data_IF_321424988956
#
_entry.id   IF_321424988956
#
_cell.length_a   1.000
_cell.length_b   1.000
_cell.length_c   1.000
_cell.angle_alpha   90.00
_cell.angle_beta   90.00
_cell.angle_gamma   90.00
#
_symmetry.space_group_name_H-M   'P 1'
#
loop_
_entity.id
_entity.type
_entity.pdbx_description
1 polymer ?
#
# COMPACT_ATOMS: atom_id res chain seq x y z
N UNK A 1 56.68 10.84 -22.22
CA UNK A 1 56.40 12.35 -22.81
C UNK A 1 54.28 12.13 -22.58
N UNK A 2 53.78 12.64 -21.90
CA UNK A 2 53.70 13.80 -21.07
C UNK A 2 52.87 13.61 -20.03
N UNK A 3 52.84 14.24 -18.47
CA UNK A 3 51.70 14.17 -17.76
C UNK A 3 50.82 15.49 -18.56
N UNK A 4 49.69 15.28 -17.72
CA UNK A 4 48.89 16.35 -17.72
C UNK A 4 48.15 16.30 -16.30
N UNK A 5 48.15 16.96 -15.08
CA UNK A 5 47.61 17.34 -14.40
C UNK A 5 46.47 18.57 -15.33
N UNK A 6 45.32 18.30 -14.50
CA UNK A 6 44.56 19.83 -13.85
C UNK A 6 42.96 19.02 -13.51
N UNK A 7 43.29 19.62 -12.16
CA UNK A 7 42.08 20.15 -11.18
C UNK A 7 40.41 19.50 -11.24
N UNK A 8 40.64 18.58 -9.77
CA UNK A 8 39.56 18.76 -8.77
C UNK A 8 38.89 19.87 -8.69
N UNK A 9 37.80 20.28 -9.46
CA UNK A 9 36.82 20.89 -9.27
C UNK A 9 35.31 20.22 -8.22
N UNK A 10 35.46 20.81 -6.66
CA UNK A 10 34.64 20.48 -5.74
C UNK A 10 33.74 21.48 -5.53
N UNK A 11 32.42 21.53 -6.68
CA UNK A 11 31.15 22.18 -6.30
C UNK A 11 30.63 21.32 -5.13
N UNK A 12 30.41 22.14 -4.11
CA UNK A 12 29.33 21.45 -2.98
C UNK A 12 28.10 22.16 -3.04
N UNK A 13 27.69 21.16 -3.47
CA UNK A 13 26.02 21.65 -3.98
C UNK A 13 25.51 21.42 -2.26
N UNK A 14 25.43 22.64 -1.46
CA UNK A 14 24.64 23.04 -0.22
C UNK A 14 23.34 22.43 -0.54
N UNK A 15 23.01 21.06 0.65
CA UNK A 15 21.73 20.91 0.69
C UNK A 15 20.90 22.14 1.43
N UNK A 16 19.41 22.21 1.00
CA UNK A 16 18.66 23.10 1.99
C UNK A 16 18.55 22.53 3.23
N UNK A 17 18.98 23.07 4.46
CA UNK A 17 18.66 22.98 5.41
C UNK A 17 17.28 22.15 5.79
N UNK A 18 17.07 20.92 5.98
CA UNK A 18 15.58 19.99 6.35
C UNK A 18 14.88 21.03 7.75
N UNK A 19 14.04 21.54 7.54
CA UNK A 19 13.40 21.86 8.84
C UNK A 19 12.81 20.78 10.08
N UNK A 20 13.25 21.35 11.09
CA UNK A 20 13.00 20.40 12.05
C UNK A 20 11.47 19.98 12.40
N UNK A 21 11.45 18.41 11.85
CA UNK A 21 10.48 17.67 12.39
C UNK A 21 9.84 18.19 13.81
N UNK A 22 8.50 18.03 14.14
CA UNK A 22 7.87 18.89 15.62
C UNK A 22 8.18 17.64 16.23
N UNK A 23 9.13 17.76 17.83
CA UNK A 23 9.49 16.94 18.68
C UNK A 23 7.77 16.13 19.05
N UNK A 24 7.96 14.73 19.35
CA UNK A 24 7.17 13.92 19.50
C UNK A 24 6.79 14.27 20.57
N UNK A 25 5.69 14.60 21.28
CA UNK A 25 5.46 14.87 22.60
C UNK A 25 5.78 13.39 23.33
N UNK A 26 6.23 13.34 24.67
CA UNK A 26 7.16 12.41 25.02
C UNK A 26 5.53 11.70 25.31
N UNK A 27 5.87 10.47 25.34
CA UNK A 27 4.80 9.50 25.55
C UNK A 27 4.39 9.84 27.14
N UNK A 28 3.56 9.62 27.97
CA UNK A 28 3.38 9.49 28.79
C UNK A 28 4.10 8.46 29.59
N UNK A 29 4.57 8.43 30.72
CA UNK A 29 5.84 7.47 31.11
C UNK A 29 4.89 6.39 32.00
N UNK A 30 4.64 4.79 32.53
CA UNK A 30 3.47 4.53 32.55
C UNK A 30 3.95 4.92 33.86
N UNK A 31 2.64 5.28 34.73
CA UNK A 31 2.28 5.25 36.22
C UNK A 31 3.15 3.84 36.84
N UNK A 32 3.96 4.06 37.86
CA UNK A 32 4.18 3.35 38.30
C UNK A 32 3.01 2.03 39.00
N UNK A 33 3.12 1.02 38.33
CA UNK A 33 2.27 0.09 39.57
C UNK A 33 2.44 0.36 40.58
N UNK A 34 1.02 0.47 41.42
CA UNK A 34 1.46 0.39 43.22
C UNK A 34 2.12 -0.65 44.04
N UNK A 35 3.07 -0.49 44.41
CA UNK A 35 3.92 -1.16 45.68
C UNK A 35 2.74 -2.13 46.48
N UNK A 36 2.83 -2.98 46.55
CA UNK A 36 1.88 -4.09 46.76
C UNK A 36 1.90 -3.42 48.61
N UNK A 37 0.79 -3.16 49.33
CA UNK A 37 0.85 -2.46 50.56
C UNK A 37 1.61 -3.93 51.59
N UNK A 38 2.38 -3.65 52.38
CA UNK A 38 2.79 -4.39 53.34
C UNK A 38 1.91 -5.44 53.55
N UNK A 39 1.95 -6.53 53.56
CA UNK A 39 0.76 -7.28 54.47
C UNK A 39 0.80 -7.11 55.61
N UNK A 40 -0.39 -7.18 56.43
CA UNK A 40 -0.71 -7.02 57.90
C UNK A 40 0.01 -7.79 58.67
N UNK A 41 1.22 -7.49 59.34
CA UNK A 41 1.91 -8.46 60.12
C UNK A 41 0.82 -8.54 61.05
N UNK A 42 0.49 -9.80 60.55
CA UNK A 42 -0.34 -10.51 62.02
C UNK A 42 0.45 -10.82 63.24
N UNK A 43 0.15 -9.71 64.22
CA UNK A 43 0.59 -10.40 65.55
C UNK A 43 -0.15 -11.44 65.60
N UNK A 44 1.40 -12.69 66.28
CA UNK A 44 0.76 -13.69 66.72
C UNK A 44 -0.43 -13.73 67.99
N UNK A 45 -1.87 -14.20 67.38
CA UNK A 45 -2.80 -14.20 68.19
C UNK A 45 -2.60 -15.28 69.48
N UNK A 46 -3.16 -14.95 70.92
CA UNK A 46 -2.72 -15.74 71.86
C UNK A 46 -2.83 -17.25 71.57
N UNK A 47 -1.89 -18.50 72.00
CA UNK A 47 -1.95 -19.90 71.75
C UNK A 47 -3.34 -20.14 72.00
N UNK A 48 -3.85 -21.34 71.87
CA UNK A 48 -4.99 -21.59 72.17
C UNK A 48 -4.66 -22.79 73.43
N UNK A 49 -5.27 -21.97 74.13
CA UNK A 49 -5.43 -22.81 75.78
C UNK A 49 -6.25 -24.23 75.38
N UNK A 50 -5.61 -25.22 75.26
CA UNK A 50 -6.03 -27.02 75.04
C UNK A 50 -7.39 -26.60 75.44
N UNK A 51 -8.55 -26.51 74.74
CA UNK A 51 -10.08 -26.88 75.02
C UNK A 51 -10.12 -28.45 77.03
N UNK A 52 -10.84 -27.77 77.47
CA UNK A 52 -10.66 -29.22 78.52
C UNK A 52 -11.54 -29.93 78.13
N UNK A 53 -11.18 -30.48 77.96
CA UNK A 53 -11.85 -32.13 77.60
C UNK A 53 -13.52 -32.46 78.89
N UNK A 54 -14.22 -32.11 78.49
CA UNK A 54 -15.13 -32.59 79.70
C UNK A 54 -15.53 -34.07 79.41
N UNK A 55 -15.08 -34.76 80.47
CA UNK A 55 -15.05 -36.16 80.68
C UNK A 55 -16.75 -36.98 80.00
N UNK A 56 -16.61 -37.26 79.44
CA UNK A 56 -17.59 -39.34 78.70
C UNK A 56 -18.43 -39.02 78.18
N UNK A 57 -19.27 -38.51 77.06
CA UNK A 57 -19.65 -39.22 75.76
C UNK A 57 -18.81 -39.76 75.23
N UNK A 58 -19.11 -41.22 75.02
CA UNK A 58 -18.66 -42.35 74.06
C UNK A 58 -18.51 -41.18 72.58
N UNK A 59 -17.39 -40.93 72.30
CA UNK A 59 -16.79 -40.46 70.55
C UNK A 59 -17.22 -41.68 69.63
N UNK A 60 -18.29 -41.56 69.01
CA UNK A 60 -18.90 -42.36 67.84
C UNK A 60 -18.23 -42.02 66.87
N UNK A 61 -17.30 -42.97 66.44
CA UNK A 61 -16.05 -43.05 65.54
C UNK A 61 -16.74 -43.10 64.53
N UNK A 62 -18.26 -43.54 64.19
CA UNK A 62 -19.08 -43.08 63.27
C UNK A 62 -19.21 -42.13 62.44
N UNK A 63 -19.68 -40.90 63.75
CA UNK A 63 -20.27 -39.56 63.54
C UNK A 63 -19.19 -38.88 63.41
N UNK A 64 -17.78 -39.37 63.90
CA UNK A 64 -16.57 -38.87 63.32
C UNK A 64 -16.36 -38.52 61.75
N UNK A 65 -16.39 -40.19 61.64
CA UNK A 65 -16.40 -39.91 60.07
C UNK A 65 -17.50 -39.62 58.78
N UNK A 66 -18.68 -39.46 59.54
CA UNK A 66 -19.56 -38.68 58.23
C UNK A 66 -19.98 -37.26 58.42
N UNK A 67 -18.94 -36.50 60.01
CA UNK A 67 -18.74 -34.98 59.93
C UNK A 67 -17.65 -34.90 58.94
N UNK A 68 -16.69 -35.66 58.70
CA UNK A 68 -15.24 -35.45 57.97
C UNK A 68 -15.82 -35.74 56.37
N UNK A 69 -16.74 -36.53 56.20
CA UNK A 69 -17.11 -37.01 54.73
C UNK A 69 -18.27 -36.11 54.47
N UNK A 70 -18.92 -35.40 55.21
CA UNK A 70 -19.76 -34.29 54.88
C UNK A 70 -19.22 -32.77 54.89
N UNK A 71 -18.11 -32.21 55.52
CA UNK A 71 -17.13 -31.53 55.39
C UNK A 71 -16.40 -31.53 54.20
N UNK A 72 -15.31 -32.74 53.63
CA UNK A 72 -15.02 -33.11 52.71
C UNK A 72 -16.11 -32.73 51.42
N UNK A 73 -17.52 -33.23 51.33
CA UNK A 73 -18.66 -32.82 50.59
C UNK A 73 -18.32 -31.22 49.96
N UNK A 74 -18.90 -30.24 51.27
CA UNK A 74 -19.39 -28.62 51.42
C UNK A 74 -17.71 -28.46 50.80
N UNK A 75 -16.50 -28.72 51.11
CA UNK A 75 -14.96 -28.14 50.78
C UNK A 75 -15.39 -28.05 49.50
N UNK A 76 -15.41 -29.87 48.94
CA UNK A 76 -15.40 -30.15 47.31
C UNK A 76 -16.90 -28.96 46.73
N UNK A 77 -17.39 -29.06 47.17
CA UNK A 77 -18.49 -27.95 46.41
C UNK A 77 -18.28 -26.13 46.69
N UNK A 78 -17.65 -26.33 47.77
CA UNK A 78 -17.36 -24.71 47.55
C UNK A 78 -15.97 -24.48 46.76
N UNK A 79 -15.34 -25.53 46.51
CA UNK A 79 -13.95 -25.24 45.27
C UNK A 79 -14.20 -25.54 43.95
N UNK A 80 -15.91 -26.07 44.07
CA UNK A 80 -16.19 -26.53 42.23
C UNK A 80 -16.70 -25.00 41.83
N UNK A 81 -17.46 -24.57 43.08
CA UNK A 81 -18.04 -23.17 42.70
C UNK A 81 -17.10 -21.83 42.60
N UNK A 82 -16.12 -22.03 43.49
CA UNK A 82 -15.25 -21.34 43.39
C UNK A 82 -14.29 -20.71 42.22
N UNK A 83 -14.11 -22.14 41.09
CA UNK A 83 -13.71 -22.90 40.29
C UNK A 83 -14.48 -22.21 39.05
N UNK A 84 -15.65 -22.25 39.16
CA UNK A 84 -16.76 -21.86 37.75
C UNK A 84 -16.62 -20.17 38.25
N UNK A 85 -17.22 -19.51 38.94
CA UNK A 85 -17.43 -18.25 39.23
C UNK A 85 -15.43 -17.25 38.99
N UNK A 86 -14.67 -18.00 39.58
CA UNK A 86 -13.76 -17.31 39.06
C UNK A 86 -13.46 -17.22 37.55
N UNK A 87 -13.45 -18.57 37.18
CA UNK A 87 -13.66 -18.95 35.33
C UNK A 87 -14.58 -17.71 34.90
N UNK A 88 -15.77 -17.84 35.39
CA UNK A 88 -16.52 -16.99 34.81
C UNK A 88 -15.85 -15.13 34.78
N UNK A 89 -15.96 -15.15 36.54
CA UNK A 89 -15.57 -13.71 35.94
C UNK A 89 -14.30 -13.30 35.12
N UNK A 90 -13.12 -14.08 34.89
CA UNK A 90 -12.16 -13.92 34.08
C UNK A 90 -12.41 -14.50 32.50
N UNK A 91 -14.06 -14.93 32.19
CA UNK A 91 -14.48 -14.85 30.61
C UNK A 91 -14.74 -13.63 30.65
N UNK A 92 -15.69 -13.10 31.71
CA UNK A 92 -16.53 -11.63 31.62
C UNK A 92 -15.58 -10.88 31.12
N UNK A 93 -14.26 -10.73 31.81
CA UNK A 93 -13.14 -9.27 32.10
C UNK A 93 -12.45 -9.57 30.26
N UNK A 94 -12.35 -11.04 29.99
CA UNK A 94 -11.53 -11.02 28.59
C UNK A 94 -12.85 -10.61 28.04
N UNK A 95 -14.30 -11.12 27.32
CA UNK A 95 -14.84 -10.78 26.75
C UNK A 95 -15.20 -9.15 27.05
N UNK A 96 -15.07 -8.33 27.36
CA UNK A 96 -15.29 -6.81 27.99
C UNK A 96 -13.85 -6.02 27.13
N UNK A 97 -12.86 -6.75 27.61
CA UNK A 97 -11.54 -6.61 26.83
C UNK A 97 -10.85 -6.60 25.24
N UNK A 98 -11.82 -7.57 24.80
CA UNK A 98 -12.11 -7.50 23.07
C UNK A 98 -13.13 -6.76 22.90
N UNK A 99 -14.08 -7.03 23.34
CA UNK A 99 -15.30 -5.91 22.76
C UNK A 99 -14.47 -4.33 23.47
N UNK A 100 -13.67 -3.94 23.69
CA UNK A 100 -13.18 -2.57 24.12
C UNK A 100 -11.84 -2.22 22.89
N UNK A 101 -11.20 -3.83 22.47
CA UNK A 101 -10.34 -3.71 21.64
C UNK A 101 -10.41 -3.08 20.40
N UNK A 102 -12.04 -3.71 20.17
CA UNK A 102 -12.86 -4.28 19.07
C UNK A 102 -13.30 -2.48 18.55
N UNK A 103 -14.14 -2.32 19.80
CA UNK A 103 -14.39 -0.97 19.02
C UNK A 103 -13.54 0.04 19.07
N UNK A 104 -11.96 0.00 19.13
CA UNK A 104 -11.19 0.87 19.32
C UNK A 104 -11.08 0.87 17.58
N UNK A 105 -10.82 -0.35 17.49
CA UNK A 105 -10.72 -0.64 16.12
C UNK A 105 -11.78 -0.49 14.62
N UNK A 106 -12.54 -0.78 15.24
CA UNK A 106 -14.01 -0.38 14.37
C UNK A 106 -13.81 1.67 14.51
N UNK A 107 -13.35 2.05 15.71
CA UNK A 107 -13.55 3.81 15.64
C UNK A 107 -12.19 4.05 14.53
N UNK A 108 -11.25 3.54 14.62
CA UNK A 108 -9.98 3.59 13.69
C UNK A 108 -10.01 3.90 12.27
N UNK A 109 -10.89 2.25 12.06
CA UNK A 109 -11.34 1.90 10.62
C UNK A 109 -12.13 2.80 10.07
N UNK A 110 -13.51 3.21 10.84
CA UNK A 110 -14.12 4.77 10.98
C UNK A 110 -13.98 6.08 10.34
N UNK A 111 -12.39 6.16 10.91
CA UNK A 111 -11.71 7.91 10.78
C UNK A 111 -10.90 7.48 9.70
N UNK A 112 -10.35 6.49 9.45
CA UNK A 112 -9.66 5.61 7.89
C UNK A 112 -10.93 6.04 7.01
N UNK A 113 -12.36 5.60 6.99
CA UNK A 113 -13.31 5.50 5.91
C UNK A 113 -13.83 7.53 5.83
N UNK A 114 -14.12 7.74 6.74
CA UNK A 114 -14.50 9.30 6.96
C UNK A 114 -13.26 9.97 5.79
N UNK A 115 -11.73 9.73 6.67
CA UNK A 115 -11.16 10.79 5.69
C UNK A 115 -10.80 10.29 4.27
N UNK A 116 -10.99 8.80 3.56
CA UNK A 116 -10.67 8.47 2.35
C UNK A 116 -11.55 8.62 1.83
N UNK A 117 -13.23 8.69 2.72
CA UNK A 117 -14.24 9.37 1.39
C UNK A 117 -14.32 10.94 1.43
N UNK A 118 -13.99 11.46 2.33
CA UNK A 118 -13.86 13.23 2.38
C UNK A 118 -12.47 13.58 1.10
N UNK A 119 -11.38 12.66 1.18
CA UNK A 119 -10.51 12.68 -0.05
C UNK A 119 -11.02 12.40 -1.37
N UNK A 120 -11.43 11.25 -1.37
CA UNK A 120 -11.95 11.02 -2.81
C UNK A 120 -13.68 12.27 -3.25
N UNK A 121 -14.26 12.64 -2.41
CA UNK A 121 -15.43 13.42 -2.65
C UNK A 121 -14.77 14.78 -3.17
N UNK A 122 -13.27 15.37 -2.56
CA UNK A 122 -12.62 16.65 -2.94
C UNK A 122 -12.28 16.03 -4.11
N UNK A 123 -11.54 15.04 -4.23
CA UNK A 123 -11.26 14.37 -5.65
C UNK A 123 -12.63 14.44 -7.05
N UNK A 124 -13.70 13.63 -6.63
CA UNK A 124 -14.61 13.61 -7.23
C UNK A 124 -15.49 15.36 -7.54
N UNK A 125 -15.24 15.89 -7.04
CA UNK A 125 -15.68 17.71 -7.16
C UNK A 125 -14.64 18.32 -8.28
N UNK A 126 -13.25 18.01 -8.23
CA UNK A 126 -12.38 18.90 -9.12
C UNK A 126 -12.52 18.21 -10.64
N UNK A 127 -12.87 16.18 -9.86
CA UNK A 127 -13.20 16.27 -11.48
C UNK A 127 -14.43 16.02 -12.53
N UNK A 128 -15.15 16.40 -11.29
CA UNK A 128 -16.86 16.61 -12.10
C UNK A 128 -16.53 18.12 -12.24
N UNK A 129 -16.05 19.06 -11.34
CA UNK A 129 -15.74 20.73 -12.19
C UNK A 129 -15.21 20.68 -13.28
N UNK A 130 -14.04 19.80 -13.57
CA UNK A 130 -13.45 19.81 -14.62
C UNK A 130 -13.85 19.24 -15.86
N UNK A 131 -15.28 18.30 -16.14
CA UNK A 131 -15.88 17.53 -16.63
C UNK A 131 -16.99 18.54 -17.23
N UNK A 132 -17.01 19.21 -16.17
CA UNK A 132 -18.60 20.04 -16.68
C UNK A 132 -17.79 21.55 -17.73
N UNK A 133 -16.33 21.35 -16.94
CA UNK A 133 -15.55 22.94 -17.90
C UNK A 133 -15.35 22.29 -18.66
N UNK A 134 -14.76 20.93 -19.31
CA UNK A 134 -14.66 20.44 -20.57
C UNK A 134 -15.94 19.92 -21.31
N UNK A 135 -17.07 19.64 -20.40
CA UNK A 135 -18.64 19.40 -21.38
C UNK A 135 -19.18 20.80 -22.24
N UNK A 136 -18.80 21.99 -21.60
CA UNK A 136 -18.93 23.11 -22.10
C UNK A 136 -18.15 23.52 -22.77
N UNK A 137 -16.89 23.34 -22.93
CA UNK A 137 -15.81 24.03 -23.88
C UNK A 137 -16.10 22.69 -25.22
N UNK A 138 -16.71 21.82 -25.09
CA UNK A 138 -16.90 20.72 -26.21
C UNK A 138 -18.52 20.85 -27.10
N UNK A 139 -19.06 22.10 -26.34
CA UNK A 139 -20.89 22.31 -26.70
C UNK A 139 -19.98 23.75 -27.23
N UNK A 140 -19.32 24.06 -26.72
CA UNK A 140 -19.54 25.81 -27.39
C UNK A 140 -18.15 25.42 -28.61
N UNK A 141 -17.39 24.48 -28.65
CA UNK A 141 -16.71 24.45 -30.20
C UNK A 141 -17.72 23.30 -30.59
N UNK A 142 -18.74 22.55 -30.27
CA UNK A 142 -19.51 21.72 -31.36
C UNK A 142 -20.43 23.28 -32.03
N UNK A 143 -21.05 23.98 -31.24
CA UNK A 143 -21.78 25.21 -31.29
C UNK A 143 -21.14 26.26 -32.66
N UNK A 144 -19.79 26.41 -32.39
CA UNK A 144 -18.98 27.02 -33.22
C UNK A 144 -18.69 26.24 -34.48
N UNK A 145 -18.15 25.10 -34.51
CA UNK A 145 -18.11 24.18 -35.24
C UNK A 145 -19.43 24.20 -36.44
N UNK A 146 -20.29 24.28 -35.97
CA UNK A 146 -21.53 24.34 -36.47
C UNK A 146 -21.88 25.30 -36.92
N UNK A 147 -21.92 26.62 -36.53
CA UNK A 147 -22.29 27.71 -37.23
C UNK A 147 -21.06 28.13 -38.18
N UNK A 148 -19.95 27.96 -37.62
CA UNK A 148 -18.75 27.33 -38.84
C UNK A 148 -18.82 26.67 -40.04
N UNK A 149 -19.69 25.12 -40.08
CA UNK A 149 -20.06 24.56 -41.22
C UNK A 149 -21.20 25.02 -41.93
N UNK A 150 -22.02 25.84 -41.00
CA UNK A 150 -23.35 26.24 -41.69
C UNK A 150 -23.31 27.44 -42.26
N UNK A 151 -21.46 28.69 -41.70
CA UNK A 151 -21.50 29.55 -42.77
C UNK A 151 -20.12 29.32 -43.51
N UNK A 152 -19.61 28.19 -43.92
CA UNK A 152 -18.57 27.72 -44.65
C UNK A 152 -19.30 27.22 -45.90
N UNK A 153 -20.62 26.52 -45.71
CA UNK A 153 -21.36 25.59 -46.13
C UNK A 153 -22.01 26.45 -46.82
N UNK A 154 -22.42 27.99 -46.85
CA UNK A 154 -22.68 28.86 -47.64
C UNK A 154 -21.93 29.86 -48.69
N UNK A 155 -20.54 29.64 -48.41
CA UNK A 155 -19.35 30.50 -48.90
C UNK A 155 -18.23 29.69 -49.52
N UNK A 156 -18.12 28.48 -49.89
CA UNK A 156 -17.73 27.81 -51.06
C UNK A 156 -16.64 26.70 -50.61
N UNK A 157 -16.60 26.06 -51.60
CA UNK A 157 -15.71 24.54 -51.37
C UNK A 157 -14.53 24.42 -50.68
N UNK A 158 -13.65 25.46 -51.12
CA UNK A 158 -12.04 25.32 -51.42
C UNK A 158 -11.70 26.04 -49.89
N UNK A 159 -12.06 25.98 -48.83
CA UNK A 159 -11.30 26.64 -47.84
C UNK A 159 -11.47 25.31 -46.55
N UNK A 160 -11.58 23.94 -47.03
CA UNK A 160 -11.90 23.15 -46.42
C UNK A 160 -10.50 22.16 -45.47
N UNK A 161 -9.99 22.38 -46.43
CA UNK A 161 -8.14 21.14 -46.23
C UNK A 161 -7.29 21.86 -45.17
N UNK A 162 -7.74 22.93 -45.04
CA UNK A 162 -6.95 23.40 -43.98
C UNK A 162 -7.22 23.43 -42.51
N UNK A 163 -8.78 23.08 -42.06
CA UNK A 163 -9.26 23.49 -41.07
C UNK A 163 -9.46 21.84 -40.72
N UNK A 164 -9.47 20.51 -41.39
CA UNK A 164 -9.69 18.92 -40.91
C UNK A 164 -7.83 18.87 -40.20
N UNK A 165 -6.89 19.33 -41.16
CA UNK A 165 -5.55 19.22 -40.07
C UNK A 165 -5.92 19.97 -38.60
N UNK A 166 -6.90 20.87 -38.72
CA UNK A 166 -7.03 21.75 -37.05
C UNK A 166 -7.88 21.06 -36.53
N UNK A 167 -8.68 19.99 -37.10
CA UNK A 167 -9.38 19.21 -36.13
C UNK A 167 -9.04 17.86 -35.44
N UNK A 168 -7.93 17.59 -36.54
CA UNK A 168 -7.44 16.02 -36.02
C UNK A 168 -6.43 16.55 -34.64
N UNK A 169 -6.40 17.64 -34.43
CA UNK A 169 -5.52 18.12 -33.11
C UNK A 169 -6.60 18.24 -32.35
N UNK A 170 -7.57 18.50 -32.33
CA UNK A 170 -8.90 19.03 -31.02
C UNK A 170 -9.62 18.09 -30.79
N UNK A 171 -9.78 16.79 -31.38
CA UNK A 171 -10.57 15.49 -30.84
C UNK A 171 -9.65 14.67 -30.68
N UNK A 172 -9.60 14.84 -28.90
CA UNK A 172 -8.77 13.59 -28.39
C UNK A 172 -7.48 13.61 -28.18
N UNK A 173 -6.72 13.85 -27.58
CA UNK A 173 -5.60 14.05 -27.66
C UNK A 173 -4.37 12.49 -27.81
N UNK A 174 -4.56 12.26 -29.14
CA UNK A 174 -4.38 10.75 -29.59
C UNK A 174 -2.62 10.52 -28.90
N UNK A 175 -2.89 9.64 -28.12
CA UNK A 175 -0.98 8.99 -27.74
C UNK A 175 0.14 9.35 -27.78
N UNK A 176 0.37 10.48 -27.65
CA UNK A 176 2.05 10.41 -28.23
C UNK A 176 2.83 9.35 -28.44
N UNK A 177 3.64 8.98 -29.76
CA UNK A 177 4.19 8.08 -29.57
C UNK A 177 5.71 8.33 -28.39
N UNK A 178 5.74 9.51 -27.83
CA UNK A 178 6.78 9.34 -26.83
C UNK A 178 5.78 9.14 -24.91
N UNK A 179 4.37 9.35 -25.24
CA UNK A 179 3.80 8.95 -24.73
C UNK A 179 3.25 7.30 -23.98
N UNK A 180 3.39 6.72 -25.57
CA UNK A 180 2.92 5.58 -25.65
C UNK A 180 4.25 4.80 -25.44
N UNK A 181 5.68 4.91 -25.65
CA UNK A 181 6.97 4.30 -25.67
C UNK A 181 7.28 4.54 -23.86
N UNK A 182 6.26 5.88 -22.90
CA UNK A 182 6.83 5.86 -21.64
C UNK A 182 5.84 4.42 -21.12
N UNK A 183 4.55 4.45 -21.60
CA UNK A 183 3.67 3.49 -21.22
C UNK A 183 3.92 2.07 -21.09
N UNK A 184 4.58 1.79 -22.38
CA UNK A 184 5.51 0.42 -22.26
C UNK A 184 6.45 0.22 -21.64
N UNK A 185 7.19 1.12 -21.57
CA UNK A 185 8.80 1.06 -20.87
C UNK A 185 8.18 0.66 -19.21
N UNK A 186 7.23 1.35 -18.77
CA UNK A 186 6.44 1.55 -17.55
C UNK A 186 5.60 0.10 -17.28
N UNK A 187 4.65 -0.44 -17.96
CA UNK A 187 4.70 -1.44 -18.35
C UNK A 187 5.48 -2.86 -18.09
N UNK A 188 6.56 -2.88 -18.81
CA UNK A 188 7.66 -3.71 -18.56
C UNK A 188 8.79 -3.36 -17.73
N UNK A 189 9.05 -2.25 -16.53
CA UNK A 189 9.51 -2.30 -15.61
C UNK A 189 8.69 -3.00 -14.26
N UNK A 190 9.27 -4.12 -13.85
CA UNK A 190 9.07 -4.19 -12.53
C UNK A 190 9.25 -3.85 -11.25
N UNK A 191 8.72 -3.62 -10.06
CA UNK A 191 9.49 -3.04 -9.26
C UNK A 191 10.21 -3.86 -8.84
N UNK A 192 11.48 -3.79 -7.76
CA UNK A 192 12.41 -4.46 -7.34
C UNK A 192 11.56 -4.31 -6.07
N UNK A 193 11.24 -4.75 -5.10
CA UNK A 193 11.98 -5.17 -3.66
C UNK A 193 12.42 -5.98 -3.06
N UNK A 194 13.67 -5.57 -2.38
CA UNK A 194 15.33 -6.64 -1.54
C UNK A 194 14.97 -5.90 -0.26
N UNK A 195 14.41 -5.52 0.27
CA UNK A 195 14.65 -5.07 1.87
C UNK A 195 14.12 -6.20 2.65
N UNK A 196 13.41 -7.27 2.01
CA UNK A 196 13.40 -8.19 3.24
C UNK A 196 13.53 -9.59 2.41
N UNK A 197 14.42 -9.81 1.60
CA UNK A 197 15.18 -11.12 0.91
C UNK A 197 16.58 -11.43 1.84
N UNK A 198 16.34 -12.72 1.93
CA UNK A 198 17.44 -13.67 2.50
C UNK A 198 18.53 -13.52 1.42
N UNK A 199 19.71 -14.03 1.62
CA UNK A 199 20.98 -13.86 0.94
C UNK A 199 20.99 -15.24 -0.14
N UNK A 200 20.26 -16.01 -0.09
CA UNK A 200 20.10 -16.86 -1.12
C UNK A 200 19.22 -16.26 -2.42
N UNK A 201 17.96 -16.42 -1.84
CA UNK A 201 17.26 -15.10 -2.45
C UNK A 201 17.32 -13.86 -3.13
N UNK A 202 18.65 -13.42 -2.63
CA UNK A 202 19.08 -12.40 -3.49
C UNK A 202 20.04 -12.73 -4.49
N UNK A 203 20.58 -13.97 -4.52
CA UNK A 203 21.15 -14.80 -5.27
C UNK A 203 21.06 -14.96 -6.50
N UNK A 204 19.54 -15.70 -5.86
CA UNK A 204 18.33 -16.17 -6.96
C UNK A 204 17.87 -14.68 -7.90
N UNK A 205 17.55 -13.64 -6.91
CA UNK A 205 17.15 -12.62 -8.11
C UNK A 205 18.44 -11.89 -8.87
N UNK A 206 19.80 -11.78 -8.55
CA UNK A 206 20.92 -11.11 -9.22
C UNK A 206 20.69 -12.18 -10.42
N UNK A 207 20.65 -13.63 -10.45
CA UNK A 207 20.76 -14.43 -11.72
C UNK A 207 19.75 -14.47 -12.50
N UNK A 208 18.30 -13.94 -11.86
CA UNK A 208 17.04 -13.74 -12.99
C UNK A 208 17.27 -12.45 -13.34
N UNK A 209 17.84 -11.42 -12.90
CA UNK A 209 17.99 -9.77 -13.85
C UNK A 209 19.15 -10.01 -14.36
N UNK A 210 20.39 -10.44 -14.46
CA UNK A 210 21.37 -11.09 -15.21
C UNK A 210 20.72 -11.63 -16.53
N UNK A 211 19.90 -12.58 -16.72
CA UNK A 211 19.26 -13.22 -17.59
C UNK A 211 18.82 -12.36 -18.09
N UNK A 212 17.66 -11.80 -17.55
CA UNK A 212 16.38 -10.45 -18.12
C UNK A 212 17.90 -9.71 -19.21
N UNK A 213 18.76 -9.18 -18.67
CA UNK A 213 19.55 -8.56 -18.72
C UNK A 213 20.21 -8.67 -20.44
N UNK A 214 20.76 -9.86 -20.54
CA UNK A 214 20.92 -11.38 -21.66
C UNK A 214 20.53 -10.84 -22.78
N UNK A 215 19.32 -11.36 -22.13
CA UNK A 215 18.10 -11.36 -23.48
C UNK A 215 17.36 -9.92 -24.18
N UNK A 216 17.42 -8.93 -23.38
CA UNK A 216 17.54 -7.78 -23.56
C UNK A 216 18.09 -7.21 -24.77
N UNK A 217 19.73 -7.53 -24.52
CA UNK A 217 20.99 -7.59 -25.09
C UNK A 217 20.75 -7.72 -26.63
N UNK A 218 20.34 -9.27 -26.24
CA UNK A 218 20.05 -10.46 -27.94
C UNK A 218 19.11 -9.87 -28.71
N UNK A 219 17.72 -9.66 -27.60
CA UNK A 219 17.18 -8.74 -28.86
C UNK A 219 16.84 -7.85 -29.58
N UNK A 220 17.97 -6.68 -28.62
CA UNK A 220 18.72 -5.57 -28.98
C UNK A 220 19.29 -5.79 -30.34
N UNK A 221 20.18 -6.90 -30.33
CA UNK A 221 21.42 -6.95 -31.30
C UNK A 221 20.19 -7.63 -32.91
N UNK A 222 19.26 -8.46 -32.47
CA UNK A 222 18.60 -9.11 -33.64
C UNK A 222 18.00 -7.54 -34.19
N UNK A 223 17.41 -6.73 -33.58
CA UNK A 223 16.83 -5.73 -33.95
C UNK A 223 17.49 -4.85 -34.80
N UNK A 224 18.96 -4.77 -34.79
CA UNK A 224 19.80 -3.84 -35.32
C UNK A 224 20.15 -4.65 -36.33
N UNK A 225 20.55 -5.81 -36.50
CA UNK A 225 20.69 -6.70 -37.64
C UNK A 225 19.72 -6.66 -38.50
N UNK A 226 18.55 -6.63 -38.20
CA UNK A 226 17.21 -6.62 -39.16
C UNK A 226 17.00 -5.37 -39.79
N UNK A 227 16.69 -3.99 -38.85
CA UNK A 227 17.01 -2.81 -38.92
C UNK A 227 17.81 -2.86 -40.36
N UNK A 228 19.42 -3.18 -40.37
CA UNK A 228 20.66 -2.58 -41.47
C UNK A 228 20.33 -3.77 -42.35
N UNK A 229 19.19 -4.72 -42.62
CA UNK A 229 19.09 -5.49 -43.50
C UNK A 229 17.74 -5.41 -44.29
N UNK A 230 16.92 -4.27 -43.76
CA UNK A 230 15.65 -3.69 -43.81
C UNK A 230 16.59 -2.27 -44.86
N UNK A 231 17.25 -1.79 -44.31
CA UNK A 231 18.33 -0.03 -45.06
C UNK A 231 18.37 -0.77 -46.22
N UNK A 232 19.09 -2.01 -46.24
CA UNK A 232 19.64 -2.54 -47.49
C UNK A 232 18.86 -3.21 -48.97
N UNK A 233 17.76 -3.60 -48.26
CA UNK A 233 16.73 -4.36 -49.07
C UNK A 233 15.90 -2.80 -49.75
N UNK A 234 15.62 -1.95 -48.90
CA UNK A 234 14.84 -0.46 -49.31
C UNK A 234 15.52 -0.11 -50.32
N UNK A 235 16.72 0.17 -49.81
CA UNK A 235 17.93 0.98 -51.11
C UNK A 235 17.97 -0.16 -52.24
N UNK A 236 18.20 -1.47 -52.38
CA UNK A 236 17.79 -2.06 -53.24
C UNK A 236 16.65 -1.74 -54.44
N UNK A 237 15.43 -1.93 -53.69
CA UNK A 237 14.20 -1.49 -54.44
C UNK A 237 13.70 -0.28 -54.74
N UNK A 238 14.90 0.86 -53.97
CA UNK A 238 14.50 2.27 -54.94
C UNK A 238 15.20 2.38 -56.00
N UNK A 239 16.57 1.69 -56.10
CA UNK A 239 17.57 1.30 -57.41
C UNK A 239 16.40 0.65 -58.22
N UNK A 240 15.97 -0.39 -57.86
CA UNK A 240 15.13 -1.29 -59.04
C UNK A 240 13.90 -0.09 -59.54
N UNK A 241 13.26 -0.15 -58.81
CA UNK A 241 12.48 1.24 -59.07
C UNK A 241 12.83 2.58 -59.87
N UNK A 242 13.56 3.47 -59.52
CA UNK A 242 14.00 4.15 -60.25
C UNK A 242 14.77 3.51 -61.53
N UNK A 243 15.14 2.75 -61.86
CA UNK A 243 15.64 1.91 -63.12
C UNK A 243 14.51 1.62 -64.33
N UNK A 244 13.16 1.03 -63.52
CA UNK A 244 11.61 0.89 -63.92
C UNK A 244 11.45 2.15 -64.36
N UNK A 245 11.68 3.20 -63.64
CA UNK A 245 10.71 4.74 -64.14
C UNK A 245 11.34 5.21 -64.94
N UNK A 246 12.78 4.82 -65.38
CA UNK A 246 13.66 5.76 -66.54
C UNK A 246 13.80 5.10 -67.46
N UNK A 247 13.12 3.91 -67.73
CA UNK A 247 12.39 3.48 -69.30
C UNK A 247 11.38 4.06 -69.42
N UNK A 248 11.01 5.61 -69.94
CA UNK A 248 9.55 5.57 -70.42
C UNK A 248 9.45 5.86 -72.12
N UNK A 249 10.49 4.98 -72.72
CA UNK A 249 10.60 4.62 -73.92
C UNK A 249 11.37 3.55 -74.44
N UNK A 250 10.76 2.24 -73.98
CA UNK A 250 10.75 1.10 -75.18
C UNK A 250 10.21 0.77 -76.16
N UNK A 251 10.57 1.81 -76.97
CA UNK A 251 9.65 1.63 -78.53
C UNK A 251 10.49 2.88 -78.81
#
# INVERSE_FOLDING_TARGET
CLAVEVEVVQEVEVAPEAAPEPEAEPEPEPEPEPEPEPEPVVEPEPEPSAPKIPDGEKVDFDDIQKKRQNKDLMELQALIDAHFECRKKEEEELIALKERIEKRRAERAEQQRVRAEKDKERQARREEERRIREEADAKKKADEEAKKKSALSSMGSNYSSHLQRADQKRGGKKETEREKKKKILAARRKALNIDHLSEDKLKEKINELNDWMRQLESEKFDHMERLKLQKYEVRRIDYSAALHTSDPNGQ
#
